data_IF_382817048478
#
_entry.id   IF_382817048478
#
_cell.length_a   1.000
_cell.length_b   1.000
_cell.length_c   1.000
_cell.angle_alpha   90.00
_cell.angle_beta   90.00
_cell.angle_gamma   90.00
#
_symmetry.space_group_name_H-M   'P 1'
#
loop_
_entity.id
_entity.type
_entity.pdbx_description
1 polymer ?
#
# COMPACT_ATOMS: atom_id res chain seq x y z
N UNK A 1 13.83 -27.64 21.97
CA UNK A 1 12.92 -26.91 21.57
C UNK A 1 13.19 -25.49 23.00
N UNK A 2 14.29 -24.85 22.83
CA UNK A 2 14.18 -23.68 24.14
C UNK A 2 12.75 -22.85 24.57
N UNK A 3 11.78 -23.31 25.74
CA UNK A 3 10.56 -22.63 25.31
C UNK A 3 11.06 -21.00 25.51
N UNK A 4 10.01 -20.39 24.43
CA UNK A 4 9.62 -18.92 24.51
C UNK A 4 9.31 -18.68 25.75
N UNK A 5 9.87 -17.57 25.91
CA UNK A 5 9.38 -16.66 27.25
C UNK A 5 8.40 -16.30 27.04
N UNK A 6 6.52 -16.13 27.13
CA UNK A 6 6.05 -14.99 26.48
C UNK A 6 6.51 -13.66 26.84
N UNK A 7 6.35 -12.78 25.51
CA UNK A 7 6.28 -11.36 25.95
C UNK A 7 5.27 -10.88 25.89
N UNK A 8 5.34 -9.41 26.51
CA UNK A 8 3.88 -8.66 25.85
C UNK A 8 4.57 -7.73 24.97
N UNK A 9 3.84 -7.08 24.30
CA UNK A 9 3.95 -6.72 22.37
C UNK A 9 3.02 -5.97 22.30
N UNK A 10 3.12 -4.83 21.94
CA UNK A 10 2.15 -3.64 21.31
C UNK A 10 2.53 -3.79 19.79
N UNK A 11 1.59 -3.79 18.86
CA UNK A 11 1.57 -3.11 17.36
C UNK A 11 0.48 -2.17 17.21
N UNK A 12 1.44 -0.64 16.40
CA UNK A 12 0.48 0.24 16.65
C UNK A 12 0.52 0.41 15.39
N UNK A 13 -1.01 0.12 14.90
CA UNK A 13 -1.09 0.18 13.22
C UNK A 13 -1.85 -1.01 12.59
N UNK A 14 -3.31 -1.01 12.72
CA UNK A 14 -4.08 -2.38 11.71
C UNK A 14 -4.06 -2.43 10.96
N UNK A 15 -3.19 -1.63 9.61
CA UNK A 15 -3.00 -2.32 8.45
C UNK A 15 -2.42 -3.75 8.31
N UNK A 16 -2.38 -4.28 6.62
CA UNK A 16 -2.15 -5.42 6.66
C UNK A 16 -0.64 -5.65 7.22
N UNK A 17 0.69 -5.23 6.91
CA UNK A 17 1.61 -5.09 7.80
C UNK A 17 1.51 -5.22 9.35
N UNK A 18 0.81 -4.21 9.72
CA UNK A 18 0.73 -4.41 11.71
C UNK A 18 -0.02 -5.98 11.98
N UNK A 19 -1.17 -6.30 10.81
CA UNK A 19 -1.93 -7.35 10.99
C UNK A 19 -1.12 -8.65 10.89
N UNK A 20 -0.61 -8.37 9.48
CA UNK A 20 0.34 -9.82 9.57
C UNK A 20 1.44 -10.16 10.79
N UNK A 21 2.43 -8.82 11.22
CA UNK A 21 3.22 -8.74 12.28
C UNK A 21 2.50 -9.25 13.43
N UNK A 22 1.46 -9.08 13.77
CA UNK A 22 0.49 -9.48 15.05
C UNK A 22 0.42 -10.39 15.47
N UNK A 23 0.14 -11.40 13.79
CA UNK A 23 -0.10 -12.35 13.97
C UNK A 23 0.82 -13.77 13.82
N UNK A 24 1.86 -13.15 13.60
CA UNK A 24 3.26 -14.03 13.95
C UNK A 24 3.33 -14.12 15.32
N UNK A 25 3.69 -12.76 15.76
CA UNK A 25 4.04 -12.76 17.31
C UNK A 25 2.98 -13.53 17.99
N UNK A 26 1.63 -13.60 17.72
CA UNK A 26 0.47 -14.34 18.56
C UNK A 26 0.68 -15.56 18.19
N UNK A 27 1.28 -16.19 17.59
CA UNK A 27 1.59 -17.49 16.78
C UNK A 27 2.88 -17.92 17.68
N UNK A 28 3.72 -17.26 17.48
CA UNK A 28 5.11 -17.36 18.52
C UNK A 28 4.51 -17.67 20.26
N UNK A 29 3.72 -17.37 20.55
CA UNK A 29 2.97 -17.25 21.88
C UNK A 29 3.27 -15.85 22.63
N UNK A 30 3.29 -14.96 22.10
CA UNK A 30 3.60 -14.08 22.60
C UNK A 30 2.38 -12.95 23.12
N UNK A 31 2.05 -11.95 23.85
CA UNK A 31 0.71 -11.60 24.53
C UNK A 31 0.78 -10.01 23.32
N UNK A 32 0.19 -10.29 22.46
CA UNK A 32 -0.21 -8.95 21.19
C UNK A 32 -1.45 -7.76 21.87
N UNK A 33 -0.86 -6.97 21.86
CA UNK A 33 -1.45 -5.74 21.59
C UNK A 33 -1.67 -5.18 19.98
N UNK A 34 -2.85 -4.98 19.60
CA UNK A 34 -2.93 -4.04 18.62
C UNK A 34 -3.75 -3.01 18.50
N UNK A 35 -3.16 -1.63 18.40
CA UNK A 35 -4.04 -0.65 18.43
C UNK A 35 -3.99 -0.02 17.00
N UNK A 36 -5.35 0.70 16.58
CA UNK A 36 -5.33 1.61 15.51
C UNK A 36 -6.31 2.71 15.52
N UNK A 37 -5.92 3.78 15.13
CA UNK A 37 -6.16 4.98 15.37
C UNK A 37 -7.82 5.31 14.99
N UNK A 38 -8.35 4.48 13.39
CA UNK A 38 -9.02 4.64 13.09
C UNK A 38 -10.59 3.32 13.67
N UNK A 39 -11.64 3.53 13.37
CA UNK A 39 -12.82 2.88 13.98
C UNK A 39 -12.70 1.56 13.49
N UNK A 40 -12.16 1.12 12.42
CA UNK A 40 -11.93 -0.22 11.87
C UNK A 40 -10.66 -0.31 11.12
N UNK A 41 -10.35 -1.55 11.18
CA UNK A 41 -8.94 -2.51 10.71
C UNK A 41 -8.99 -2.01 9.37
N UNK A 42 -7.38 -2.83 8.72
CA UNK A 42 -7.48 -2.44 7.42
C UNK A 42 -6.47 -1.52 6.75
N UNK A 43 -6.30 -0.54 7.55
CA UNK A 43 -5.26 0.40 7.17
C UNK A 43 -6.19 1.27 4.91
N UNK A 44 -5.02 1.27 4.33
CA UNK A 44 -5.42 1.76 2.92
C UNK A 44 -6.26 0.33 2.36
N UNK A 45 -6.23 -1.07 2.72
CA UNK A 45 -7.31 -1.82 2.60
C UNK A 45 -8.89 -1.98 3.38
N UNK A 46 -8.71 -0.73 4.14
CA UNK A 46 -9.97 -1.09 4.81
C UNK A 46 -11.44 -0.48 3.89
N UNK A 47 -12.59 -1.88 4.61
CA UNK A 47 -14.06 -1.55 3.57
C UNK A 47 -14.89 -0.42 4.41
N UNK A 48 -15.76 -0.90 2.88
CA UNK A 48 -16.67 -0.10 3.49
C UNK A 48 -18.40 -0.87 2.97
N UNK A 49 -19.40 -0.73 3.50
CA UNK A 49 -20.71 -1.39 2.70
C UNK A 49 -21.24 -0.44 1.89
N UNK A 50 -21.78 -0.92 0.80
CA UNK A 50 -22.93 -0.23 -0.08
C UNK A 50 -24.09 -0.30 0.84
N UNK A 51 -25.11 0.54 0.62
CA UNK A 51 -26.32 1.19 1.11
C UNK A 51 -27.06 -0.56 1.69
N UNK A 52 -26.99 -1.35 0.50
CA UNK A 52 -27.42 -2.93 0.71
C UNK A 52 -27.08 -3.80 1.18
N UNK A 53 -25.34 -3.89 1.67
CA UNK A 53 -24.31 -4.45 2.63
C UNK A 53 -23.66 -4.96 1.94
N UNK A 54 -23.30 -4.82 0.53
CA UNK A 54 -22.68 -5.24 -0.28
C UNK A 54 -20.89 -4.58 -0.07
N UNK A 55 -19.92 -5.65 0.36
CA UNK A 55 -18.36 -5.20 0.97
C UNK A 55 -18.25 -4.73 -0.08
N UNK A 56 -17.41 -3.58 -0.11
CA UNK A 56 -16.12 -3.01 -1.41
C UNK A 56 -14.78 -2.18 -0.47
N UNK A 57 -13.70 -2.09 -1.06
CA UNK A 57 -12.44 -1.39 -0.30
C UNK A 57 -12.83 0.65 -0.95
N UNK A 58 -12.56 0.92 0.36
CA UNK A 58 -12.30 2.25 -0.13
C UNK A 58 -11.48 3.08 -1.28
N UNK A 59 -10.32 2.04 -1.51
CA UNK A 59 -9.39 1.89 -2.41
C UNK A 59 -9.07 1.00 -2.74
N UNK A 60 -9.24 1.24 -4.51
CA UNK A 60 -8.98 -0.48 -5.01
C UNK A 60 -7.99 -1.02 -5.18
N UNK A 61 -8.04 -2.58 -5.14
CA UNK A 61 -6.77 -3.40 -4.71
C UNK A 61 -6.92 -4.42 -5.87
N UNK A 62 -5.93 -5.09 -5.78
CA UNK A 62 -5.79 -6.37 -6.62
C UNK A 62 -4.22 -7.43 -6.20
N UNK A 63 -4.11 -8.41 -6.82
CA UNK A 63 -2.82 -9.02 -6.99
C UNK A 63 -2.44 -9.14 -8.08
N UNK A 64 -1.22 -9.74 -8.17
CA UNK A 64 -0.42 -10.30 -9.49
C UNK A 64 -0.25 -12.05 -9.13
N UNK A 65 -0.25 -12.37 -10.09
CA UNK A 65 -0.34 -14.29 -9.99
C UNK A 65 1.20 -14.45 -9.31
N UNK A 66 2.08 -13.40 -9.23
CA UNK A 66 3.70 -13.34 -8.85
C UNK A 66 3.35 -12.81 -7.27
N UNK A 67 2.63 -12.20 -6.62
CA UNK A 67 2.27 -12.10 -5.17
C UNK A 67 2.40 -13.06 -4.16
N UNK A 68 3.04 -13.72 -4.20
CA UNK A 68 3.48 -15.26 -3.48
C UNK A 68 3.56 -15.13 -1.79
N UNK A 69 4.07 -13.59 -1.33
CA UNK A 69 3.74 -13.05 0.10
C UNK A 69 2.38 -13.16 0.20
N UNK A 70 1.47 -12.89 -0.27
CA UNK A 70 -0.04 -12.56 -0.16
C UNK A 70 -0.60 -13.67 -0.43
N UNK A 71 -0.58 -14.61 -1.43
CA UNK A 71 -1.20 -15.95 -1.81
C UNK A 71 -0.88 -16.99 -0.55
N UNK A 72 0.45 -16.91 0.01
CA UNK A 72 0.64 -17.85 0.86
C UNK A 72 0.22 -17.70 2.45
N UNK A 73 -0.20 -15.62 2.51
CA UNK A 73 -0.71 -16.20 3.81
C UNK A 73 -2.33 -16.20 4.04
N UNK A 74 -2.59 -16.05 2.53
CA UNK A 74 -4.03 -16.45 1.78
C UNK A 74 -4.11 -17.83 2.52
N UNK A 75 -3.11 -18.86 1.78
CA UNK A 75 -3.57 -20.39 2.18
C UNK A 75 -2.93 -20.84 3.32
N UNK A 76 -2.56 -19.60 4.36
CA UNK A 76 -2.07 -20.40 5.79
C UNK A 76 -3.49 -19.53 6.66
N UNK A 77 -3.70 -18.42 6.51
CA UNK A 77 -5.87 -18.15 6.56
C UNK A 77 -6.64 -19.13 6.45
N UNK A 78 -5.73 -20.14 5.54
CA UNK A 78 -7.60 -21.30 4.99
C UNK A 78 -8.64 -20.62 4.39
N UNK A 79 -8.39 -19.25 3.41
CA UNK A 79 -9.15 -18.61 2.39
C UNK A 79 -8.70 -18.34 0.91
N UNK A 80 -7.54 -19.26 0.72
CA UNK A 80 -6.91 -19.51 -0.80
C UNK A 80 -7.58 -19.80 -1.71
N UNK A 81 -8.89 -20.20 -1.58
CA UNK A 81 -9.96 -20.95 -2.59
C UNK A 81 -10.83 -19.66 -2.68
N UNK A 82 -11.07 -18.63 -2.22
CA UNK A 82 -11.69 -16.99 -2.17
C UNK A 82 -11.10 -16.19 -2.88
N UNK A 83 -9.59 -16.75 -3.73
CA UNK A 83 -8.69 -15.85 -4.45
C UNK A 83 -8.76 -16.76 -5.49
N UNK A 84 -9.59 -15.80 -6.78
CA UNK A 84 -9.22 -15.60 -8.09
C UNK A 84 -8.57 -15.26 -9.25
N UNK A 85 -8.02 -15.47 -10.10
CA UNK A 85 -7.64 -14.81 -10.78
C UNK A 85 -8.03 -14.02 -12.10
N UNK A 86 -8.56 -13.19 -12.70
CA UNK A 86 -9.26 -12.80 -13.76
C UNK A 86 -7.98 -11.76 -14.93
N UNK A 87 -8.44 -11.74 -16.16
CA UNK A 87 -7.79 -11.37 -17.54
C UNK A 87 -8.00 -9.90 -17.08
N UNK A 88 -7.10 -9.05 -17.09
CA UNK A 88 -7.12 -7.28 -16.92
C UNK A 88 -6.89 -7.18 -18.43
N UNK A 89 -8.05 -5.71 -18.89
CA UNK A 89 -7.96 -4.99 -19.77
C UNK A 89 -7.79 -3.56 -19.30
N UNK A 90 -7.11 -2.94 -20.20
CA UNK A 90 -6.65 -1.41 -20.27
C UNK A 90 -6.89 -1.06 -21.57
N UNK A 91 -7.36 0.17 -21.34
CA UNK A 91 -7.52 1.20 -22.49
C UNK A 91 -6.84 2.60 -22.32
N UNK A 92 -6.02 3.26 -22.98
CA UNK A 92 -5.89 4.72 -22.79
C UNK A 92 -6.85 5.78 -23.85
N UNK A 93 -7.48 6.86 -23.09
CA UNK A 93 -7.60 7.86 -22.95
C UNK A 93 -6.63 8.79 -23.67
N UNK A 94 -6.95 9.56 -25.10
CA UNK A 94 -5.80 10.47 -25.41
C UNK A 94 -6.59 11.20 -26.56
N UNK A 95 -6.77 12.52 -26.17
CA UNK A 95 -7.37 13.35 -26.97
C UNK A 95 -8.58 12.75 -27.57
N UNK A 96 -9.56 12.47 -26.03
CA UNK A 96 -10.84 12.42 -26.51
C UNK A 96 -10.98 10.96 -27.16
N UNK A 97 -10.42 10.22 -27.39
CA UNK A 97 -10.58 8.88 -28.06
C UNK A 97 -9.51 7.94 -26.79
N UNK A 98 -10.72 6.49 -26.99
CA UNK A 98 -10.08 5.39 -26.41
C UNK A 98 -9.32 4.51 -27.62
N UNK A 99 -7.51 4.55 -27.22
CA UNK A 99 -6.89 2.97 -27.29
C UNK A 99 -7.02 2.07 -26.24
N UNK A 100 -6.51 0.97 -27.48
CA UNK A 100 -6.18 -0.31 -26.86
C UNK A 100 -5.08 -0.30 -26.57
N UNK A 101 -3.93 -0.89 -25.08
CA UNK A 101 -2.71 -0.67 -24.74
C UNK A 101 -2.56 -1.66 -23.76
N UNK A 102 -3.40 -3.00 -23.90
CA UNK A 102 -2.64 -4.27 -23.62
C UNK A 102 -1.85 -4.57 -24.55
N UNK A 103 -1.85 -5.04 -25.68
CA UNK A 103 -0.89 -5.99 -26.32
C UNK A 103 0.02 -5.13 -27.26
N UNK A 104 0.72 -5.81 -27.96
CA UNK A 104 1.60 -4.93 -28.83
C UNK A 104 1.05 -5.03 -30.21
N UNK A 105 -0.24 -5.65 -30.88
CA UNK A 105 -0.70 -5.05 -31.55
C UNK A 105 -1.52 -3.96 -31.48
N UNK A 106 -2.21 -3.82 -30.39
CA UNK A 106 -2.21 -2.45 -29.85
C UNK A 106 -1.57 -1.29 -29.97
N UNK A 107 -0.78 -1.49 -28.97
CA UNK A 107 0.47 -0.55 -28.97
C UNK A 107 0.74 -0.26 -30.91
N UNK A 108 0.69 -1.17 -31.87
CA UNK A 108 1.58 -1.06 -33.41
C UNK A 108 0.06 -0.01 -33.34
N UNK A 109 -0.98 0.29 -33.12
CA UNK A 109 -2.41 0.50 -33.96
C UNK A 109 -2.54 1.71 -33.10
N UNK A 110 -2.10 2.72 -32.10
CA UNK A 110 -2.12 3.57 -31.02
C UNK A 110 -1.54 4.97 -32.09
N UNK A 111 -2.55 5.59 -32.51
CA UNK A 111 -2.34 6.08 -33.69
C UNK A 111 -1.62 7.87 -33.44
N UNK A 112 -1.79 8.08 -32.18
CA UNK A 112 -0.93 9.37 -31.70
C UNK A 112 0.38 9.34 -31.67
N UNK A 113 0.89 8.45 -31.59
CA UNK A 113 2.53 7.86 -31.88
C UNK A 113 2.51 8.36 -33.65
N UNK A 114 3.73 8.57 -33.76
CA UNK A 114 4.40 7.92 -35.20
C UNK A 114 4.63 6.70 -35.36
N UNK A 115 4.91 5.70 -36.47
CA UNK A 115 5.08 4.52 -36.55
C UNK A 115 6.04 4.25 -36.17
N UNK A 116 7.32 5.14 -36.62
CA UNK A 116 8.79 4.68 -35.51
C UNK A 116 9.24 5.11 -34.12
N UNK A 117 7.81 5.69 -33.44
CA UNK A 117 7.83 6.13 -31.79
C UNK A 117 6.79 4.34 -31.53
N UNK A 118 6.16 3.78 -32.25
CA UNK A 118 5.61 2.74 -31.79
C UNK A 118 6.34 1.62 -31.86
N UNK A 119 7.48 1.27 -32.41
CA UNK A 119 8.38 0.28 -32.77
C UNK A 119 9.23 0.69 -31.93
N UNK A 120 9.88 1.94 -31.60
CA UNK A 120 10.66 2.08 -30.06
C UNK A 120 9.95 2.08 -28.78
N UNK A 121 8.84 2.48 -28.90
CA UNK A 121 8.31 2.18 -27.32
C UNK A 121 8.55 0.27 -27.32
N UNK A 122 7.55 -0.22 -28.10
CA UNK A 122 8.23 -1.71 -28.18
C UNK A 122 9.23 -2.27 -28.04
N UNK A 123 10.50 -1.81 -28.77
CA UNK A 123 11.48 -2.06 -28.27
C UNK A 123 12.52 -1.37 -27.02
N UNK A 124 11.65 -0.74 -26.70
CA UNK A 124 11.91 0.33 -24.71
C UNK A 124 11.33 -0.64 -24.00
N UNK A 125 10.55 -1.30 -24.31
CA UNK A 125 9.71 -2.37 -23.01
C UNK A 125 10.71 -3.52 -22.91
N UNK A 126 11.18 -4.08 -24.68
CA UNK A 126 12.25 -5.40 -24.73
C UNK A 126 12.93 -5.17 -23.61
N UNK A 127 13.92 -4.16 -24.02
CA UNK A 127 14.92 -3.50 -23.06
C UNK A 127 15.15 -3.35 -22.09
N UNK A 128 13.73 -3.24 -21.47
CA UNK A 128 13.50 -2.86 -20.09
C UNK A 128 13.48 -4.41 -19.45
N UNK A 129 12.50 -5.22 -19.88
CA UNK A 129 13.06 -6.39 -19.79
C UNK A 129 13.82 -7.11 -19.75
N UNK A 130 15.08 -6.77 -20.70
CA UNK A 130 16.72 -7.47 -20.99
C UNK A 130 17.45 -6.86 -19.76
N UNK A 131 17.19 -6.13 -18.77
CA UNK A 131 17.99 -5.83 -17.60
C UNK A 131 17.73 -6.34 -16.68
N UNK A 132 18.87 -7.40 -16.24
CA UNK A 132 18.45 -8.07 -14.76
C UNK A 132 18.28 -7.65 -13.64
N UNK A 133 19.20 -6.47 -13.71
CA UNK A 133 19.47 -5.63 -12.54
C UNK A 133 18.80 -4.30 -11.90
N UNK A 134 18.53 -4.21 -11.09
CA UNK A 134 17.94 -2.83 -11.25
C UNK A 134 18.52 -1.65 -10.89
N UNK A 135 19.65 -2.10 -9.71
CA UNK A 135 20.77 -1.21 -9.25
C UNK A 135 21.72 -0.27 -10.04
N UNK A 136 21.76 -0.44 -10.75
CA UNK A 136 22.09 1.00 -11.95
C UNK A 136 20.96 1.54 -11.85
N UNK A 137 19.95 1.68 -12.29
CA UNK A 137 19.05 2.38 -12.40
C UNK A 137 18.14 3.13 -10.95
N UNK A 138 18.98 3.20 -9.73
CA UNK A 138 18.61 3.71 -8.81
C UNK A 138 18.80 5.30 -8.61
N UNK A 139 20.03 5.50 -9.47
CA UNK A 139 20.34 6.85 -9.70
C UNK A 139 19.91 7.67 -10.87
N UNK A 140 19.27 7.12 -11.64
CA UNK A 140 18.54 8.01 -12.80
C UNK A 140 16.75 7.98 -12.94
N UNK A 141 16.86 9.27 -13.52
CA UNK A 141 14.72 9.09 -13.30
C UNK A 141 14.39 8.51 -14.40
N UNK A 142 13.09 8.22 -14.50
CA UNK A 142 12.75 7.14 -15.23
C UNK A 142 12.54 8.06 -16.58
N UNK A 143 11.93 9.19 -16.38
CA UNK A 143 11.85 10.41 -17.63
C UNK A 143 12.69 10.20 -18.12
N UNK A 144 14.24 10.90 -17.98
CA UNK A 144 14.99 11.05 -18.22
C UNK A 144 15.95 9.68 -18.85
N UNK A 145 15.77 8.54 -18.27
CA UNK A 145 16.07 7.19 -19.17
C UNK A 145 15.34 6.96 -20.17
N UNK A 146 14.06 7.43 -20.06
CA UNK A 146 12.76 6.67 -20.95
C UNK A 146 13.29 8.09 -22.42
N UNK A 147 13.55 9.13 -21.72
CA UNK A 147 13.70 10.16 -23.47
C UNK A 147 15.14 9.59 -23.93
N UNK A 148 16.16 9.38 -23.03
CA UNK A 148 17.38 9.06 -23.85
C UNK A 148 16.66 7.35 -24.84
N UNK A 149 16.12 6.54 -24.37
CA UNK A 149 15.70 5.31 -25.09
C UNK A 149 14.59 5.46 -26.10
N UNK A 150 13.64 5.70 -25.59
CA UNK A 150 12.23 6.09 -26.23
C UNK A 150 12.34 7.06 -26.62
N UNK A 151 13.07 8.03 -26.46
CA UNK A 151 12.58 9.33 -28.04
C UNK A 151 11.70 10.56 -26.84
N UNK A 152 11.80 11.88 -26.57
CA UNK A 152 11.40 12.82 -26.07
C UNK A 152 9.67 12.36 -26.29
N UNK A 153 9.25 12.62 -27.65
CA UNK A 153 8.11 12.92 -28.19
C UNK A 153 7.19 11.64 -27.29
N UNK A 154 7.63 10.04 -27.75
CA UNK A 154 7.25 8.88 -27.24
C UNK A 154 6.42 9.14 -26.04
N UNK A 155 7.68 9.16 -25.34
CA UNK A 155 8.18 9.44 -23.41
C UNK A 155 6.67 10.21 -23.05
N UNK A 156 6.30 11.32 -23.53
CA UNK A 156 5.74 12.83 -23.65
C UNK A 156 4.22 11.80 -23.37
N UNK A 157 4.19 11.45 -24.60
CA UNK A 157 2.36 10.70 -24.98
C UNK A 157 2.10 9.70 -23.87
N UNK A 158 3.18 9.08 -23.51
CA UNK A 158 2.95 7.24 -23.24
C UNK A 158 3.37 7.38 -21.45
N UNK A 159 4.45 7.85 -21.19
CA UNK A 159 4.85 7.38 -19.93
C UNK A 159 4.93 9.02 -18.96
N UNK A 160 4.71 10.15 -19.78
CA UNK A 160 4.81 11.16 -18.57
C UNK A 160 3.42 11.21 -18.21
N UNK A 161 2.25 10.56 -18.93
CA UNK A 161 0.81 10.70 -18.20
C UNK A 161 0.99 9.59 -17.11
N UNK A 162 1.51 8.58 -17.03
CA UNK A 162 1.35 7.47 -15.96
C UNK A 162 2.48 7.78 -15.00
N UNK A 163 3.25 8.26 -14.99
CA UNK A 163 4.31 8.97 -13.92
C UNK A 163 3.04 10.42 -12.98
N UNK A 164 2.88 11.01 -13.98
CA UNK A 164 1.74 12.38 -13.45
C UNK A 164 0.74 11.51 -12.49
N UNK A 165 0.00 10.48 -12.92
CA UNK A 165 -1.13 9.81 -12.23
C UNK A 165 -0.66 9.35 -11.13
N UNK A 166 0.64 9.45 -11.44
CA UNK A 166 0.99 8.07 -10.36
C UNK A 166 1.90 9.49 -8.70
N UNK A 167 2.08 10.10 -9.33
CA UNK A 167 3.49 11.00 -8.64
C UNK A 167 3.24 12.44 -8.46
N UNK A 168 1.95 12.19 -9.22
CA UNK A 168 1.65 14.09 -9.26
C UNK A 168 2.87 15.08 -9.60
N UNK A 169 3.06 16.18 -9.07
CA UNK A 169 4.12 17.03 -9.11
C UNK A 169 5.76 16.21 -8.89
N UNK A 170 5.85 15.31 -8.76
CA UNK A 170 7.63 14.56 -8.35
C UNK A 170 7.55 13.48 -9.57
N UNK A 171 6.87 13.90 -10.40
CA UNK A 171 6.54 12.70 -11.35
C UNK A 171 7.84 12.65 -12.54
N UNK A 172 8.76 14.01 -12.65
CA UNK A 172 9.99 13.99 -13.37
C UNK A 172 11.32 13.12 -12.27
N UNK A 173 10.99 13.40 -11.17
CA UNK A 173 11.96 12.60 -9.95
C UNK A 173 11.93 11.31 -10.01
N UNK A 174 11.13 10.54 -10.36
CA UNK A 174 10.87 9.01 -9.65
C UNK A 174 12.30 8.14 -10.52
N UNK A 175 12.89 7.43 -9.78
CA UNK A 175 13.84 6.65 -10.09
C UNK A 175 13.52 5.14 -11.21
N UNK A 176 14.28 5.52 -12.28
CA UNK A 176 13.76 4.27 -13.12
C UNK A 176 13.92 3.05 -12.24
N UNK A 177 14.61 2.75 -11.25
CA UNK A 177 14.28 1.47 -10.97
C UNK A 177 12.93 1.17 -10.09
N UNK A 178 12.17 1.97 -9.63
CA UNK A 178 10.86 1.97 -9.42
C UNK A 178 10.13 1.39 -11.14
N UNK A 179 10.00 1.94 -11.90
CA UNK A 179 9.42 1.66 -13.15
C UNK A 179 9.87 1.00 -13.86
N UNK A 180 11.35 -0.02 -13.64
CA UNK A 180 11.81 -1.27 -14.26
C UNK A 180 10.63 -2.38 -13.47
N UNK A 181 10.82 -2.71 -12.10
CA UNK A 181 9.77 -3.40 -11.19
C UNK A 181 8.55 -3.71 -11.84
N UNK A 182 7.92 -2.40 -12.04
CA UNK A 182 6.78 -1.95 -12.58
C UNK A 182 6.36 -2.76 -13.89
N UNK A 183 7.59 -2.86 -14.68
CA UNK A 183 7.58 -3.47 -15.92
C UNK A 183 7.64 -4.88 -15.66
N UNK A 184 8.42 -5.39 -14.88
CA UNK A 184 8.93 -6.88 -14.75
C UNK A 184 8.15 -7.25 -14.21
N UNK A 185 7.00 -6.79 -13.34
CA UNK A 185 5.85 -7.75 -12.41
C UNK A 185 4.56 -7.16 -13.50
N UNK A 186 4.20 -6.61 -13.93
CA UNK A 186 3.37 -6.87 -15.08
C UNK A 186 3.74 -8.27 -16.17
N UNK A 187 4.90 -7.73 -16.79
CA UNK A 187 5.53 -9.25 -17.57
C UNK A 187 5.49 -10.65 -16.85
N UNK A 188 5.87 -10.63 -15.93
CA UNK A 188 6.09 -11.98 -15.12
C UNK A 188 4.78 -12.61 -14.50
N UNK A 189 3.56 -11.68 -13.94
CA UNK A 189 2.72 -11.96 -13.60
C UNK A 189 1.33 -12.56 -14.95
N UNK A 190 2.14 -12.62 -16.48
CA UNK A 190 0.74 -13.20 -17.55
C UNK A 190 1.31 -14.87 -16.93
N UNK A 191 0.25 -15.67 -17.76
CA UNK A 191 0.46 -16.63 -17.14
C UNK A 191 1.00 -17.77 -19.25
N UNK A 192 1.57 -18.55 -18.96
CA UNK A 192 2.09 -18.83 -20.15
C UNK A 192 1.36 -19.23 -21.13
N UNK A 193 1.56 -18.21 -22.63
CA UNK A 193 0.56 -18.31 -23.47
C UNK A 193 -0.18 -17.40 -23.88
N UNK A 194 -0.59 -16.55 -22.34
CA UNK A 194 -1.40 -15.35 -22.49
C UNK A 194 -0.60 -14.02 -22.78
N UNK A 195 -1.40 -13.32 -23.45
CA UNK A 195 -1.16 -11.50 -23.80
C UNK A 195 -1.25 -10.61 -23.11
N UNK A 196 -2.07 -11.16 -22.15
CA UNK A 196 -2.57 -10.34 -21.14
C UNK A 196 -2.07 -10.36 -19.65
N UNK A 197 -1.85 -10.02 -18.82
CA UNK A 197 -2.04 -10.03 -17.03
C UNK A 197 -3.47 -10.47 -16.42
N UNK A 198 -3.22 -11.42 -15.56
CA UNK A 198 -4.31 -11.51 -14.59
C UNK A 198 -4.44 -11.06 -13.54
N UNK A 199 -5.11 -10.64 -12.93
CA UNK A 199 -5.25 -10.03 -11.46
C UNK A 199 -5.55 -10.47 -10.85
N UNK A 200 -5.71 -10.72 -9.36
CA UNK A 200 -6.23 -11.33 -8.43
C UNK A 200 -6.93 -10.78 -7.87
N UNK A 201 -8.35 -11.26 -7.02
CA UNK A 201 -9.45 -10.52 -6.23
C UNK A 201 -9.79 -11.58 -5.73
N UNK A 202 -9.86 -11.40 -4.10
CA UNK A 202 -10.74 -11.97 -3.12
C UNK A 202 -12.35 -12.23 -3.71
N UNK A 203 -13.10 -13.27 -3.72
CA UNK A 203 -14.34 -12.93 -3.46
C UNK A 203 -14.98 -12.73 -2.09
N UNK A 204 -15.61 -11.69 -1.92
CA UNK A 204 -16.06 -11.07 -1.16
C UNK A 204 -15.20 -9.55 -0.30
N UNK A 205 -14.25 -9.43 -1.08
CA UNK A 205 -13.03 -8.47 -1.18
C UNK A 205 -12.12 -8.44 -0.56
N UNK A 206 -10.69 -7.74 -0.26
CA UNK A 206 -9.52 -7.99 0.18
C UNK A 206 -10.00 -7.63 1.74
N UNK A 207 -11.47 -6.95 2.43
CA UNK A 207 -11.66 -7.42 4.01
C UNK A 207 -11.61 -8.80 4.37
N UNK A 208 -11.90 -9.95 3.72
CA UNK A 208 -11.78 -11.44 4.33
C UNK A 208 -10.46 -11.40 4.33
N UNK A 209 -9.47 -11.10 4.50
CA UNK A 209 -7.92 -10.75 4.94
C UNK A 209 -7.93 -10.68 6.35
N UNK A 210 -8.03 -9.13 6.13
CA UNK A 210 -8.85 -8.52 7.36
C UNK A 210 -9.57 -9.30 8.54
N UNK A 211 -10.24 -9.73 8.49
CA UNK A 211 -11.25 -10.03 9.29
C UNK A 211 -10.95 -11.71 9.33
N UNK A 212 -10.23 -12.41 8.92
CA UNK A 212 -9.27 -13.70 9.10
C UNK A 212 -8.55 -13.04 9.76
N UNK A 213 -7.74 -12.46 9.78
CA UNK A 213 -6.56 -11.85 10.80
C UNK A 213 -7.36 -11.67 12.16
N UNK A 214 -8.03 -11.19 11.92
CA UNK A 214 -8.79 -10.73 13.70
C UNK A 214 -9.22 -11.91 14.25
N UNK A 215 -10.09 -13.03 13.92
CA UNK A 215 -10.59 -13.74 14.31
C UNK A 215 -8.93 -14.82 14.34
N UNK A 216 -8.17 -15.15 13.81
CA UNK A 216 -7.05 -16.00 14.05
C UNK A 216 -6.47 -15.22 15.36
N UNK A 217 -6.33 -13.70 15.35
CA UNK A 217 -5.57 -12.83 16.39
C UNK A 217 -6.51 -13.02 18.19
N UNK A 218 -7.69 -13.10 17.81
CA UNK A 218 -8.87 -13.35 19.06
C UNK A 218 -8.56 -14.44 19.37
N UNK A 219 -8.58 -15.72 18.72
CA UNK A 219 -8.58 -16.84 19.17
C UNK A 219 -6.77 -17.42 19.99
N UNK A 220 -5.88 -16.37 19.39
CA UNK A 220 -5.05 -16.66 19.90
C UNK A 220 -4.61 -15.57 21.83
N UNK A 221 -6.46 -14.97 21.73
CA UNK A 221 -5.98 -13.82 22.95
C UNK A 221 -4.94 -12.48 22.86
N UNK A 222 -4.90 -12.18 21.81
CA UNK A 222 -4.44 -11.15 21.39
C UNK A 222 -5.60 -9.72 21.70
N UNK A 223 -5.22 -8.89 21.87
CA UNK A 223 -6.22 -7.68 22.53
C UNK A 223 -6.27 -6.21 20.71
N UNK A 224 -7.11 -6.16 20.55
CA UNK A 224 -7.45 -5.69 19.37
C UNK A 224 -8.30 -4.51 20.43
N UNK A 225 -7.99 -3.44 19.59
CA UNK A 225 -7.95 -1.46 19.88
C UNK A 225 -8.31 -1.03 18.68
N UNK A 226 -9.63 -0.95 18.13
CA UNK A 226 -9.71 -0.12 16.95
C UNK A 226 -10.21 1.08 17.55
N UNK A 227 -10.15 2.44 17.24
CA UNK A 227 -10.37 3.80 17.40
C UNK A 227 -10.08 3.89 18.95
N UNK A 228 -8.18 3.55 19.23
CA UNK A 228 -7.34 3.80 20.17
C UNK A 228 -6.06 4.78 19.38
N UNK A 229 -6.10 5.60 18.91
CA UNK A 229 -4.97 6.44 18.58
C UNK A 229 -3.63 6.77 19.69
N UNK A 230 -2.68 6.61 19.43
CA UNK A 230 -1.41 6.51 20.63
C UNK A 230 -1.17 8.00 20.16
N UNK A 231 -0.93 8.60 22.01
CA UNK A 231 -0.43 10.13 21.99
C UNK A 231 0.64 9.80 21.64
N UNK A 232 1.79 8.99 22.30
CA UNK A 232 2.79 9.20 21.95
C UNK A 232 3.91 7.95 22.28
N UNK A 233 5.15 7.47 21.86
CA UNK A 233 5.84 6.36 22.08
C UNK A 233 7.04 7.08 22.84
N UNK A 234 7.17 6.72 24.14
CA UNK A 234 8.14 6.82 25.35
C UNK A 234 8.66 5.62 26.11
N UNK A 235 9.49 6.14 26.59
CA UNK A 235 10.57 4.95 27.65
C UNK A 235 10.22 5.22 29.07
N UNK A 236 9.77 4.09 29.67
CA UNK A 236 9.55 3.81 30.98
C UNK A 236 10.02 2.44 31.36
N UNK A 237 11.04 3.01 32.88
CA UNK A 237 12.20 2.09 33.38
C UNK A 237 13.12 1.28 32.62
N UNK A 238 13.56 2.18 31.41
CA UNK A 238 14.54 1.10 30.82
C UNK A 238 13.52 0.25 29.50
N UNK A 239 12.23 0.57 28.95
CA UNK A 239 11.91 -0.24 28.42
C UNK A 239 10.28 0.62 27.43
N UNK A 240 10.17 0.25 26.34
CA UNK A 240 9.41 0.61 25.34
C UNK A 240 7.93 0.85 26.06
N UNK A 241 7.44 2.07 26.13
CA UNK A 241 5.76 2.88 26.41
C UNK A 241 5.20 3.57 25.40
N UNK A 242 3.99 3.32 25.69
CA UNK A 242 3.01 3.86 25.00
C UNK A 242 2.28 4.90 25.97
N UNK A 243 2.06 6.44 25.49
CA UNK A 243 0.84 7.11 26.01
C UNK A 243 -0.25 7.00 25.74
N UNK A 244 -1.48 5.97 26.55
CA UNK A 244 -3.19 5.77 25.60
C UNK A 244 -3.98 6.17 26.62
N UNK A 245 -4.60 7.06 26.00
CA UNK A 245 -6.25 8.16 27.13
C UNK A 245 -5.19 8.38 28.47
N UNK A 246 -4.20 8.91 27.93
CA UNK A 246 -3.33 9.35 29.11
C UNK A 246 -2.47 8.59 30.30
N UNK A 247 -2.53 7.22 29.97
CA UNK A 247 -2.00 6.90 30.60
C UNK A 247 -1.39 5.79 30.00
N UNK A 248 0.52 5.42 30.62
CA UNK A 248 1.46 4.93 30.22
C UNK A 248 1.22 3.47 30.24
N UNK A 249 1.76 2.61 29.14
CA UNK A 249 1.88 1.48 29.18
C UNK A 249 2.96 0.72 28.55
N UNK A 250 3.62 -0.07 29.31
CA UNK A 250 5.05 -0.77 28.90
C UNK A 250 4.70 -1.89 28.18
N UNK A 251 5.78 -2.38 27.03
CA UNK A 251 5.70 -3.28 26.66
C UNK A 251 7.34 -3.89 26.32
N UNK A 252 7.63 -4.92 26.10
CA UNK A 252 8.68 -5.44 25.84
C UNK A 252 9.48 -5.27 24.50
N UNK A 253 8.16 -5.22 23.27
CA UNK A 253 8.63 -4.69 22.23
C UNK A 253 7.62 -3.78 21.79
N UNK A 254 7.48 -3.02 20.90
CA UNK A 254 6.70 -2.31 20.34
C UNK A 254 6.97 -2.29 18.44
N UNK A 255 5.78 -2.45 18.04
CA UNK A 255 6.11 -2.37 16.54
C UNK A 255 5.38 -1.13 16.28
N UNK A 256 5.82 0.13 15.43
CA UNK A 256 5.36 0.81 14.26
C UNK A 256 4.76 0.66 13.43
N UNK A 257 3.42 0.09 12.75
CA UNK A 257 3.15 0.05 11.73
C UNK A 257 2.70 0.94 10.64
N UNK A 258 3.19 2.37 11.39
CA UNK A 258 2.20 3.85 10.56
C UNK A 258 3.02 4.48 9.99
N UNK A 259 2.80 5.23 9.27
CA UNK A 259 3.97 5.94 8.55
C UNK A 259 5.02 6.95 9.31
N UNK A 260 6.20 6.90 8.22
CA UNK A 260 7.44 7.14 8.86
C UNK A 260 7.54 8.58 9.93
N UNK A 261 6.97 9.49 9.22
CA UNK A 261 6.43 11.29 9.40
C UNK A 261 5.17 11.05 10.83
N UNK A 262 4.47 9.62 10.62
CA UNK A 262 3.70 9.81 12.25
C UNK A 262 5.03 9.58 13.40
N UNK A 263 5.16 8.34 12.87
CA UNK A 263 6.55 7.88 13.83
C UNK A 263 6.91 9.30 14.27
N UNK A 264 7.63 10.19 13.95
CA UNK A 264 8.36 11.01 14.34
C UNK A 264 7.69 11.84 14.87
N UNK A 265 6.34 12.43 14.53
CA UNK A 265 5.12 13.45 15.76
C UNK A 265 5.35 12.72 17.07
N UNK A 266 4.39 11.25 17.14
CA UNK A 266 4.19 10.36 18.00
C UNK A 266 5.49 9.97 19.32
N UNK A 267 6.94 10.04 18.71
CA UNK A 267 7.87 9.76 19.08
C UNK A 267 8.96 10.79 19.28
N UNK A 268 8.44 12.52 19.42
CA UNK A 268 9.41 13.18 19.58
C UNK A 268 10.33 13.73 20.40
N UNK A 269 9.53 13.52 21.51
CA UNK A 269 9.78 13.45 23.17
C UNK A 269 10.76 12.24 24.13
N UNK A 270 10.87 11.46 22.88
CA UNK A 270 11.77 10.21 23.28
C UNK A 270 13.11 10.66 23.45
N UNK A 271 13.54 9.95 24.50
CA UNK A 271 15.08 10.34 24.96
C UNK A 271 15.95 9.88 24.12
N UNK A 272 15.69 9.10 23.22
CA UNK A 272 16.85 8.25 21.93
C UNK A 272 16.21 8.91 20.88
N UNK A 273 15.18 9.51 20.33
CA UNK A 273 15.30 10.29 19.31
C UNK A 273 16.10 11.66 18.81
N UNK A 274 17.08 11.07 18.04
CA UNK A 274 17.91 11.74 17.49
C UNK A 274 17.15 13.11 16.84
N UNK A 275 17.87 14.16 16.23
CA UNK A 275 17.62 15.06 15.25
C UNK A 275 17.73 14.34 13.96
N UNK A 276 18.88 13.53 13.75
CA UNK A 276 18.76 12.93 12.50
C UNK A 276 18.06 11.65 12.31
N UNK A 277 17.50 11.19 13.36
CA UNK A 277 16.64 10.17 12.87
C UNK A 277 15.13 11.09 12.96
N UNK A 278 14.92 11.85 13.71
CA UNK A 278 13.98 12.51 13.34
C UNK A 278 13.62 12.93 11.91
N UNK A 279 14.84 13.64 11.41
CA UNK A 279 14.60 14.17 9.78
C UNK A 279 14.99 12.77 9.06
N UNK A 280 15.23 11.59 9.28
CA UNK A 280 15.26 10.89 8.10
C UNK A 280 13.76 10.20 8.36
N UNK A 281 12.76 10.15 9.32
CA UNK A 281 11.52 10.06 9.02
C UNK A 281 10.89 10.86 8.96
N UNK A 282 11.25 12.10 8.75
CA UNK A 282 10.51 12.96 7.97
C UNK A 282 10.71 13.94 6.45
N UNK A 283 12.08 13.12 6.16
CA UNK A 283 12.43 13.59 4.99
C UNK A 283 11.95 12.63 3.68
N UNK A 284 10.87 12.04 3.38
CA UNK A 284 10.15 11.04 3.51
C UNK A 284 8.92 11.50 2.58
N UNK A 285 8.99 12.00 1.48
CA UNK A 285 7.71 12.85 1.07
C UNK A 285 6.69 11.90 0.44
N UNK A 286 5.03 11.85 0.83
CA UNK A 286 4.19 11.42 0.60
C UNK A 286 3.15 12.41 -0.53
N UNK A 287 2.23 11.69 -0.76
CA UNK A 287 1.40 11.68 -1.55
C UNK A 287 0.54 11.59 -0.91
N UNK A 288 -1.13 12.12 -0.59
CA UNK A 288 -2.37 11.67 -0.30
C UNK A 288 -2.86 10.99 -2.02
N UNK A 289 -4.50 10.49 -1.27
CA UNK A 289 -5.02 9.89 -2.68
C UNK A 289 -6.50 10.59 -2.31
N UNK A 290 -7.10 10.95 -2.98
CA UNK A 290 -8.71 11.31 -3.42
C UNK A 290 -9.22 9.64 -4.25
N UNK A 291 -10.09 9.23 -3.99
CA UNK A 291 -10.94 8.04 -4.61
C UNK A 291 -12.51 8.63 -4.61
N UNK A 292 -13.30 8.27 -5.39
CA UNK A 292 -15.07 8.39 -5.35
C UNK A 292 -14.80 6.94 -6.16
N UNK A 293 -15.77 5.94 -5.05
CA UNK A 293 -16.50 4.86 -5.77
C UNK A 293 -18.14 4.86 -5.99
N UNK A 294 -17.97 5.13 -7.11
CA UNK A 294 -19.86 4.83 -7.89
C UNK A 294 -19.99 3.49 -8.21
N UNK A 295 -21.34 3.84 -8.32
CA UNK A 295 -22.24 2.43 -8.65
C UNK A 295 -23.26 3.11 -9.51
N UNK A 296 -23.68 2.41 -11.19
CA UNK A 296 -24.42 2.82 -12.06
C UNK A 296 -25.54 1.45 -11.80
N UNK A 297 -26.68 2.15 -12.36
CA UNK A 297 -27.87 1.39 -13.09
C UNK A 297 -27.46 0.56 -14.17
N UNK A 298 -26.30 1.19 -14.98
CA UNK A 298 -25.90 0.48 -16.34
C UNK A 298 -24.80 0.33 -16.36
N UNK A 299 -24.10 -0.64 -17.56
CA UNK A 299 -22.79 -0.57 -17.48
C UNK A 299 -21.99 0.40 -18.85
N UNK A 300 -20.76 1.56 -18.12
CA UNK A 300 -20.60 2.08 -19.03
C UNK A 300 -19.12 2.23 -19.38
N UNK A 301 -18.57 1.06 -19.28
CA UNK A 301 -17.84 0.38 -20.00
C UNK A 301 -17.40 -1.02 -19.66
N UNK A 302 -16.77 -1.91 -21.09
CA UNK A 302 -16.50 -2.96 -20.79
C UNK A 302 -14.63 -3.25 -20.40
N UNK A 303 -14.41 -2.38 -19.83
CA UNK A 303 -12.64 -2.72 -19.38
C UNK A 303 -11.95 -2.22 -18.48
N UNK A 304 -11.68 -3.03 -17.74
CA UNK A 304 -11.20 -2.94 -16.37
C UNK A 304 -10.42 -1.61 -15.80
N UNK A 305 -9.08 -1.29 -16.92
CA UNK A 305 -8.20 -0.23 -16.02
C UNK A 305 -8.51 0.70 -17.20
N UNK A 306 -9.02 2.11 -17.15
CA UNK A 306 -8.37 3.08 -18.28
C UNK A 306 -7.42 4.55 -18.02
N UNK A 307 -6.40 4.59 -18.42
CA UNK A 307 -5.05 5.43 -18.04
C UNK A 307 -5.42 6.35 -18.69
N UNK A 308 -5.61 7.81 -18.44
CA UNK A 308 -5.93 9.31 -18.56
C UNK A 308 -4.88 9.79 -18.61
N UNK A 309 -4.76 9.99 -20.47
CA UNK A 309 -3.44 10.53 -21.00
C UNK A 309 -3.75 12.14 -21.01
N UNK A 310 -5.34 12.54 -21.12
CA UNK A 310 -5.32 13.74 -21.20
C UNK A 310 -5.27 14.68 -19.81
N UNK A 311 -4.64 15.39 -19.50
CA UNK A 311 -3.79 15.98 -18.15
C UNK A 311 -4.75 17.01 -17.61
N UNK A 312 -5.49 17.48 -18.39
CA UNK A 312 -6.85 18.38 -17.90
C UNK A 312 -7.90 17.86 -17.06
N UNK A 313 -7.75 16.38 -17.47
CA UNK A 313 -8.80 15.77 -16.67
C UNK A 313 -8.83 15.99 -15.27
N UNK A 314 -9.95 15.99 -14.42
CA UNK A 314 -10.02 16.49 -13.22
C UNK A 314 -9.65 15.34 -11.74
N UNK A 315 -9.59 13.78 -12.62
CA UNK A 315 -8.47 12.64 -12.02
C UNK A 315 -7.64 11.77 -13.12
N UNK A 316 -7.13 11.14 -13.06
CA UNK A 316 -6.07 10.60 -13.80
C UNK A 316 -6.21 8.61 -13.36
N UNK A 317 -6.80 8.25 -12.64
CA UNK A 317 -7.18 7.03 -12.62
C UNK A 317 -8.99 6.96 -12.42
N UNK A 318 -9.36 6.16 -13.29
CA UNK A 318 -10.52 5.27 -13.64
C UNK A 318 -10.30 3.46 -13.88
N UNK A 319 -11.24 2.73 -13.37
CA UNK A 319 -11.76 1.97 -13.31
C UNK A 319 -12.99 0.65 -12.57
N UNK A 320 -13.10 -0.27 -13.58
CA UNK A 320 -14.62 -0.82 -13.56
C UNK A 320 -14.28 -2.07 -12.98
N UNK A 321 -14.88 -2.67 -11.77
CA UNK A 321 -14.65 -3.33 -10.87
C UNK A 321 -15.49 -4.53 -11.52
N UNK A 322 -16.09 -4.67 -11.74
CA UNK A 322 -17.07 -5.44 -12.49
C UNK A 322 -16.73 -5.95 -14.12
N UNK A 323 -15.90 -5.11 -14.55
CA UNK A 323 -15.38 -5.15 -15.99
C UNK A 323 -13.94 -6.17 -15.61
N UNK A 324 -13.53 -6.32 -14.35
CA UNK A 324 -12.31 -7.23 -14.08
C UNK A 324 -13.12 -8.46 -13.49
N UNK A 325 -14.11 -9.07 -12.82
CA UNK A 325 -14.73 -9.94 -11.96
C UNK A 325 -15.61 -10.28 -12.21
N UNK A 326 -16.57 -9.88 -12.99
CA UNK A 326 -17.72 -9.84 -13.84
C UNK A 326 -18.89 -9.54 -12.89
N UNK A 327 -19.25 -9.52 -13.33
CA UNK A 327 -20.76 -8.67 -12.60
C UNK A 327 -21.49 -10.03 -11.80
N UNK A 328 -21.64 -11.04 -11.86
CA UNK A 328 -21.98 -12.30 -11.17
C UNK A 328 -21.22 -12.04 -9.75
N UNK A 329 -20.09 -11.98 -9.51
CA UNK A 329 -19.08 -11.23 -8.23
C UNK A 329 -19.44 -10.20 -8.23
N UNK A 330 -19.74 -9.18 -8.68
CA UNK A 330 -20.59 -8.19 -7.73
C UNK A 330 -21.90 -8.25 -7.64
N UNK A 331 -22.72 -8.60 -7.09
CA UNK A 331 -23.93 -8.98 -7.34
C UNK A 331 -24.58 -8.71 -8.30
N UNK A 332 -24.54 -8.60 -9.49
CA UNK A 332 -24.89 -7.75 -10.59
C UNK A 332 -24.98 -5.77 -10.83
N UNK A 333 -24.18 -5.71 -9.51
CA UNK A 333 -23.61 -4.10 -9.82
C UNK A 333 -22.35 -3.49 -10.85
N UNK A 334 -22.53 -2.55 -11.46
CA UNK A 334 -21.78 -1.80 -11.76
C UNK A 334 -20.79 -0.88 -11.16
N UNK A 335 -19.39 -1.21 -10.72
CA UNK A 335 -18.79 -0.34 -10.07
C UNK A 335 -17.73 0.31 -10.51
N UNK A 336 -17.64 1.42 -10.28
CA UNK A 336 -16.52 1.99 -10.21
C UNK A 336 -15.81 3.10 -9.42
N UNK A 337 -14.23 2.99 -9.21
CA UNK A 337 -13.40 3.92 -8.83
C UNK A 337 -12.82 4.79 -9.94
N UNK A 338 -12.80 5.91 -8.81
CA UNK A 338 -12.54 7.10 -10.01
C UNK A 338 -11.37 7.99 -8.87
N UNK A 339 -10.70 8.07 -9.10
CA UNK A 339 -9.35 8.98 -8.36
C UNK A 339 -8.47 9.80 -8.70
N UNK A 340 -7.39 10.49 -7.81
CA UNK A 340 -6.01 10.78 -8.10
C UNK A 340 -5.22 10.94 -6.85
N UNK A 341 -4.23 10.48 -6.95
CA UNK A 341 -3.08 11.03 -6.52
C UNK A 341 -2.94 12.46 -6.23
N UNK A 342 -2.53 13.00 -5.05
CA UNK A 342 -2.59 14.56 -5.07
C UNK A 342 -1.77 15.04 -3.89
N UNK A 343 -1.32 15.79 -3.62
CA UNK A 343 -0.48 16.72 -2.49
C UNK A 343 -1.12 16.72 -1.49
N UNK A 344 -0.94 16.16 -0.42
CA UNK A 344 -1.57 16.39 1.35
C UNK A 344 -1.88 17.65 1.54
N UNK A 345 -2.03 18.40 1.30
CA UNK A 345 -2.69 20.03 1.24
C UNK A 345 -3.17 20.50 0.23
N UNK A 346 -3.12 19.71 -1.14
CA UNK A 346 -4.61 19.72 -2.26
C UNK A 346 -5.67 19.96 -1.95
N UNK A 347 -6.53 21.07 -2.70
CA UNK A 347 -7.89 21.18 -2.18
C UNK A 347 -8.24 19.96 -2.24
N UNK A 348 -8.35 19.23 -2.94
CA UNK A 348 -9.20 18.13 -2.91
C UNK A 348 -9.52 16.94 -2.37
N UNK A 349 -8.49 17.60 -1.07
CA UNK A 349 -8.26 16.67 0.20
C UNK A 349 -9.17 17.23 1.53
N UNK A 350 -9.38 18.67 0.78
CA UNK A 350 -10.65 19.34 2.04
C UNK A 350 -11.82 19.90 1.21
N UNK A 351 -12.23 20.03 -0.14
CA UNK A 351 -13.11 20.48 -0.55
C UNK A 351 -14.31 19.74 0.00
N UNK A 352 -15.53 20.21 -0.25
CA UNK A 352 -17.08 19.80 0.11
C UNK A 352 -16.87 18.52 -0.79
N UNK A 353 -17.77 17.14 -0.22
CA UNK A 353 -17.75 16.08 -1.00
C UNK A 353 -18.68 16.41 -2.29
N UNK A 354 -19.69 17.26 -2.08
CA UNK A 354 -20.94 17.71 -3.65
C UNK A 354 -20.00 18.32 -4.61
N UNK A 355 -18.83 19.09 -4.25
CA UNK A 355 -18.44 19.95 -4.95
C UNK A 355 -17.54 19.37 -5.60
N UNK A 356 -16.95 18.18 -5.45
CA UNK A 356 -15.88 17.06 -5.74
C UNK A 356 -16.61 15.87 -6.81
N UNK A 357 -17.98 15.54 -6.32
CA UNK A 357 -18.47 14.88 -6.94
C UNK A 357 -19.42 15.78 -8.12
N UNK A 358 -19.31 16.90 -8.35
CA UNK A 358 -19.93 17.43 -9.47
C UNK A 358 -18.78 17.76 -10.80
N UNK A 359 -17.64 17.90 -9.88
CA UNK A 359 -16.00 18.30 -10.60
C UNK A 359 -16.20 16.63 -11.63
N UNK A 360 -16.03 16.00 -10.69
CA UNK A 360 -15.73 14.82 -11.39
C UNK A 360 -16.71 13.94 -12.29
N UNK A 361 -17.61 14.04 -11.92
CA UNK A 361 -18.54 13.33 -12.85
C UNK A 361 -18.92 14.60 -14.24
N UNK A 362 -18.79 15.80 -13.97
CA UNK A 362 -18.36 16.53 -15.28
C UNK A 362 -17.56 15.95 -16.10
N UNK A 363 -16.46 15.85 -15.58
CA UNK A 363 -14.95 14.91 -16.19
C UNK A 363 -15.31 13.36 -16.41
N UNK A 364 -16.22 12.47 -15.96
CA UNK A 364 -16.28 11.66 -16.63
C UNK A 364 -17.21 11.94 -17.83
N UNK A 365 -18.20 12.54 -17.64
CA UNK A 365 -19.23 12.69 -18.70
C UNK A 365 -18.70 13.12 -20.22
N UNK A 366 -17.34 14.05 -20.03
CA UNK A 366 -16.49 14.90 -20.79
C UNK A 366 -15.82 13.13 -21.75
N UNK A 367 -15.06 12.29 -20.87
CA UNK A 367 -14.32 11.54 -20.82
C UNK A 367 -15.07 10.25 -21.70
N UNK A 368 -16.16 9.93 -20.89
CA UNK A 368 -17.33 8.93 -21.80
C UNK A 368 -18.41 8.94 -21.53
N UNK A 369 -18.53 8.99 -22.66
CA UNK A 369 -20.12 9.12 -23.83
C UNK A 369 -21.15 8.83 -23.44
N UNK A 370 -20.73 7.21 -23.07
CA UNK A 370 -21.32 6.24 -22.03
C UNK A 370 -22.18 6.67 -20.44
N UNK A 371 -21.35 7.63 -20.21
CA UNK A 371 -21.90 7.84 -18.72
C UNK A 371 -22.33 9.52 -18.74
N UNK A 372 -23.75 8.96 -17.86
CA UNK A 372 -24.66 10.11 -17.50
C UNK A 372 -24.55 10.10 -15.98
N UNK A 373 -24.79 11.52 -15.35
CA UNK A 373 -24.81 11.20 -13.75
C UNK A 373 -26.40 10.95 -13.58
N UNK A 374 -27.31 10.86 -14.00
CA UNK A 374 -28.60 9.89 -13.98
C UNK A 374 -28.44 8.66 -13.59
N UNK A 375 -27.48 7.84 -14.33
CA UNK A 375 -26.71 6.34 -13.79
C UNK A 375 -26.69 6.31 -12.54
N UNK A 376 -25.99 7.01 -11.88
CA UNK A 376 -25.14 6.84 -10.44
C UNK A 376 -26.57 6.45 -9.70
N UNK A 377 -26.43 5.44 -8.82
CA UNK A 377 -27.19 4.77 -8.04
C UNK A 377 -26.67 5.37 -6.20
N UNK A 378 -25.56 5.42 -6.41
CA UNK A 378 -24.58 5.37 -4.50
C UNK A 378 -23.25 5.63 -4.99
N UNK A 379 -23.07 6.58 -4.52
CA UNK A 379 -21.22 7.18 -4.55
C UNK A 379 -21.07 7.93 -3.04
N UNK A 380 -19.53 7.33 -2.99
CA UNK A 380 -19.14 7.16 -1.97
C UNK A 380 -17.59 8.16 -1.63
N UNK A 381 -17.21 9.07 -1.11
CA UNK A 381 -15.92 9.66 -1.20
C UNK A 381 -14.65 9.32 -0.31
N UNK A 382 -13.77 8.85 -0.62
CA UNK A 382 -12.29 8.73 0.35
C UNK A 382 -11.30 9.52 0.15
N UNK A 383 -10.81 9.69 1.11
CA UNK A 383 -9.24 10.30 1.01
C UNK A 383 -8.55 9.96 1.93
N UNK A 384 -7.46 9.84 1.81
CA UNK A 384 -6.17 8.86 2.36
C UNK A 384 -4.97 9.95 2.68
N UNK A 385 -4.08 10.27 3.62
CA UNK A 385 -3.05 10.94 3.76
C UNK A 385 -1.98 9.78 3.43
N UNK A 386 -0.59 10.31 3.11
CA UNK A 386 0.33 9.35 2.99
C UNK A 386 0.11 7.89 2.19
N UNK A 387 -0.93 8.12 1.33
CA UNK A 387 -0.87 6.87 0.51
C UNK A 387 -0.06 6.54 -0.41
N UNK A 388 0.73 7.56 -0.88
CA UNK A 388 2.25 7.11 -1.73
C UNK A 388 3.43 7.72 -1.21
N UNK A 389 4.21 7.02 -1.39
CA UNK A 389 5.74 7.71 -0.89
C UNK A 389 6.41 8.09 -2.13
N UNK A 390 7.30 9.15 -2.70
CA UNK A 390 8.00 9.49 -3.26
C UNK A 390 9.61 8.37 -3.28
N UNK A 391 9.77 8.17 -4.91
CA UNK A 391 10.89 6.95 -4.94
C UNK A 391 11.66 7.84 -5.38
N UNK A 392 12.66 8.78 -4.86
CA UNK A 392 13.57 9.47 -6.24
C UNK A 392 14.54 8.76 -6.38
N UNK A 393 15.70 9.29 -6.94
CA UNK A 393 16.69 9.22 -7.30
C UNK A 393 17.60 8.92 -5.85
N UNK A 394 17.59 9.50 -4.96
CA UNK A 394 18.34 8.94 -3.29
C UNK A 394 17.53 8.73 -2.27
N UNK A 395 16.36 8.13 -2.63
CA UNK A 395 15.44 7.18 -1.61
C UNK A 395 16.02 6.16 -0.86
N UNK A 396 16.93 5.43 -2.01
CA UNK A 396 17.38 3.71 -0.90
C UNK A 396 18.15 4.77 0.17
N UNK A 397 18.74 5.67 0.19
CA UNK A 397 19.83 6.13 0.77
C UNK A 397 19.13 6.44 2.48
N UNK A 398 17.71 7.11 2.37
CA UNK A 398 16.97 7.81 2.93
C UNK A 398 16.26 6.41 3.94
N UNK A 399 16.01 5.02 3.35
CA UNK A 399 14.57 4.07 4.13
C UNK A 399 15.46 4.36 5.07
N UNK A 400 14.50 4.12 6.42
CA UNK A 400 14.86 3.81 7.32
C UNK A 400 14.80 2.56 7.74
N UNK A 401 15.47 1.74 9.03
CA UNK A 401 15.88 0.75 8.67
C UNK A 401 14.44 0.30 9.87
N UNK A 402 14.20 -1.53 10.00
CA UNK A 402 13.01 -1.75 10.72
C UNK A 402 13.74 -1.88 12.21
N UNK A 403 14.71 -2.16 12.55
CA UNK A 403 15.04 -2.05 14.04
C UNK A 403 15.38 -0.40 13.73
N UNK A 404 15.00 0.42 14.89
CA UNK A 404 14.76 1.85 15.23
C UNK A 404 16.19 1.98 16.11
N UNK A 405 16.53 3.16 16.31
CA UNK A 405 17.49 3.38 17.12
C UNK A 405 16.90 3.71 18.34
N UNK A 406 14.88 4.03 18.78
CA UNK A 406 14.64 3.75 20.21
C UNK A 406 14.68 2.33 20.52
N UNK A 407 15.47 2.20 21.82
CA UNK A 407 15.17 0.72 22.38
C UNK A 407 13.99 0.17 22.92
N UNK A 408 14.06 -1.21 21.95
CA UNK A 408 12.52 -1.72 21.73
C UNK A 408 11.68 -1.48 20.71
N UNK A 409 11.92 -0.58 20.11
CA UNK A 409 10.87 -0.32 19.06
C UNK A 409 11.67 -0.76 17.49
N UNK A 410 10.38 -1.15 16.87
CA UNK A 410 10.19 -1.35 15.33
C UNK A 410 9.75 -0.51 14.68
N UNK A 411 10.00 -0.28 12.97
CA UNK A 411 8.90 0.60 12.39
C UNK A 411 9.28 -0.38 11.06
N UNK A 412 8.02 -0.81 10.37
CA UNK A 412 7.35 -1.53 9.56
C UNK A 412 6.02 -0.97 8.79
N UNK A 413 6.44 -0.58 7.66
CA UNK A 413 5.66 0.55 6.72
C UNK A 413 5.69 0.27 5.13
N UNK A 414 5.08 0.74 4.39
CA UNK A 414 5.16 1.04 2.97
C UNK A 414 5.77 1.66 2.36
N UNK A 415 6.48 2.81 2.78
CA UNK A 415 7.68 3.72 2.62
C UNK A 415 9.12 3.08 2.83
N UNK A 416 9.05 1.68 3.46
CA UNK A 416 10.51 0.79 3.14
C UNK A 416 10.44 0.13 2.22
N UNK A 417 9.23 -0.08 1.44
CA UNK A 417 9.04 -0.84 0.08
C UNK A 417 10.43 -0.16 -1.34
N UNK A 418 10.93 -0.87 -1.98
CA UNK A 418 12.40 -0.50 -2.95
C UNK A 418 12.81 -1.44 -3.09
N UNK A 419 13.27 -1.92 -4.37
CA UNK A 419 12.44 -0.97 -5.62
C UNK A 419 11.25 -0.81 -6.09
N UNK A 420 10.39 -1.95 -5.22
CA UNK A 420 9.11 -2.34 -5.81
C UNK A 420 7.57 -0.97 -5.73
N UNK A 421 7.00 -0.80 -6.41
CA UNK A 421 5.82 -0.02 -5.96
C UNK A 421 4.66 -0.66 -4.71
N UNK A 422 5.04 -0.06 -3.33
CA UNK A 422 3.76 -0.39 -2.50
C UNK A 422 2.65 -0.83 -2.99
N UNK A 423 2.68 -2.18 -2.44
CA UNK A 423 1.06 -2.92 -2.12
C UNK A 423 0.80 -3.99 -0.96
N UNK A 424 -0.10 -4.50 -0.77
CA UNK A 424 -0.65 -5.56 0.12
C UNK A 424 -0.15 -6.65 0.55
N UNK A 425 1.19 -7.10 -0.99
CA UNK A 425 2.03 -8.50 -1.40
C UNK A 425 3.15 -8.12 -0.45
N UNK A 426 4.11 -6.75 -0.20
CA UNK A 426 5.00 -6.29 0.22
C UNK A 426 4.67 -5.64 1.56
N UNK A 427 3.58 -5.48 2.27
CA UNK A 427 2.67 -5.61 3.61
C UNK A 427 3.12 -6.69 4.33
N UNK A 428 2.58 -7.36 3.67
CA UNK A 428 2.81 -8.83 3.97
C UNK A 428 3.96 -9.51 4.11
N UNK A 429 4.93 -9.34 3.26
CA UNK A 429 6.60 -9.56 3.23
C UNK A 429 6.87 -8.87 4.82
N UNK A 430 6.65 -7.65 4.65
CA UNK A 430 7.63 -6.76 5.69
C UNK A 430 6.90 -6.99 7.12
N UNK A 431 5.73 -7.41 7.15
CA UNK A 431 5.09 -8.04 8.44
C UNK A 431 6.02 -9.06 8.69
N UNK A 432 6.19 -10.13 8.11
CA UNK A 432 6.56 -11.23 8.67
C UNK A 432 7.96 -10.88 8.71
N UNK A 433 8.69 -10.22 7.80
CA UNK A 433 10.12 -9.82 8.38
C UNK A 433 10.46 -8.83 9.64
N UNK A 434 9.37 -7.95 9.33
CA UNK A 434 9.54 -7.26 11.06
C UNK A 434 9.32 -8.11 12.07
N UNK A 435 8.50 -8.95 11.96
CA UNK A 435 8.09 -10.32 13.46
C UNK A 435 9.62 -10.64 13.28
N UNK A 436 9.80 -11.25 12.54
CA UNK A 436 11.29 -12.03 12.81
C UNK A 436 12.39 -11.51 13.31
N UNK A 437 12.55 -10.51 13.14
CA UNK A 437 13.49 -9.04 13.62
C UNK A 437 13.26 -8.90 15.10
N UNK A 438 11.80 -8.73 15.85
CA UNK A 438 10.97 -8.82 16.77
C UNK A 438 11.60 -9.75 17.64
N UNK A 439 11.07 -11.19 17.35
CA UNK A 439 11.22 -12.45 17.96
C UNK A 439 12.60 -12.37 18.09
N UNK A 440 13.71 -12.31 17.42
CA UNK A 440 15.20 -12.78 17.36
C UNK A 440 15.92 -11.40 18.41
N UNK A 441 14.90 -9.94 18.35
CA UNK A 441 15.46 -9.06 19.79
C UNK A 441 14.81 -9.52 21.11
N UNK A 442 13.45 -10.01 21.14
CA UNK A 442 12.74 -10.74 21.98
C UNK A 442 13.71 -11.97 22.87
N UNK A 443 14.40 -13.14 22.39
CA UNK A 443 14.70 -13.96 22.58
C UNK A 443 16.46 -13.77 22.93
N UNK A 444 16.76 -12.69 22.52
CA UNK A 444 18.35 -11.86 22.85
C UNK A 444 18.36 -11.33 24.37
N UNK A 445 17.12 -11.05 24.82
CA UNK A 445 16.65 -10.08 26.02
C UNK A 445 16.50 -10.70 27.29
N UNK A 446 15.76 -11.99 27.23
CA UNK A 446 15.51 -13.09 28.11
C UNK A 446 16.84 -13.06 29.28
N UNK A 447 18.22 -12.83 29.09
CA UNK A 447 19.66 -12.56 29.53
C UNK A 447 19.44 -11.41 30.52
N UNK A 448 18.81 -10.66 30.11
CA UNK A 448 19.23 -8.79 30.61
C UNK A 448 17.63 -8.84 32.34
N UNK A 449 16.46 -9.37 31.57
CA UNK A 449 15.77 -9.24 32.58
C UNK A 449 15.61 -10.92 33.70
N UNK A 450 16.36 -11.91 33.36
CA UNK A 450 16.97 -12.76 33.85
C UNK A 450 17.83 -11.95 35.07
N UNK A 451 18.94 -11.75 34.39
CA UNK A 451 19.73 -10.64 35.20
C UNK A 451 19.64 -10.16 36.30
N UNK A 452 18.71 -9.03 36.02
CA UNK A 452 18.09 -7.77 36.95
C UNK A 452 17.60 -8.77 37.74
N UNK A 453 16.27 -9.90 37.80
CA UNK A 453 15.31 -10.53 38.88
C UNK A 453 16.90 -11.41 39.69
N UNK A 454 17.59 -12.01 39.21
CA UNK A 454 18.27 -12.80 39.72
C UNK A 454 19.42 -11.73 40.70
N UNK A 455 20.10 -10.08 40.21
CA UNK A 455 20.41 -8.90 41.23
C UNK A 455 19.54 -8.70 42.41
N UNK A 456 17.94 -8.67 41.79
CA UNK A 456 17.07 -7.94 42.63
C UNK A 456 16.79 -9.10 43.54
N UNK A 457 17.01 -10.29 43.71
CA UNK A 457 16.84 -11.49 44.35
C UNK A 457 18.15 -11.21 45.11
N UNK A 458 19.05 -11.54 44.78
CA UNK A 458 20.35 -11.67 45.44
C UNK A 458 20.58 -10.47 46.79
N UNK A 459 19.82 -9.09 45.96
CA UNK A 459 19.71 -8.09 47.02
C UNK A 459 18.87 -8.12 48.18
N UNK A 460 17.72 -8.74 47.86
CA UNK A 460 16.68 -8.86 48.80
C UNK A 460 17.24 -10.01 49.89
N UNK A 461 17.92 -11.41 49.64
CA UNK A 461 18.39 -11.81 50.61
C UNK A 461 19.91 -11.31 51.43
N UNK A 462 20.46 -10.52 50.60
CA UNK A 462 21.31 -9.95 51.33
C UNK A 462 21.46 -8.76 52.63
N UNK A 463 19.74 -8.13 52.07
CA UNK A 463 19.06 -7.29 53.11
C UNK A 463 18.41 -8.37 54.24
N UNK A 464 18.05 -9.55 54.34
CA UNK A 464 17.44 -10.53 55.45
C UNK A 464 18.52 -10.89 55.81
N UNK A 465 20.03 -11.29 55.56
CA UNK A 465 21.19 -11.61 56.47
C UNK A 465 21.91 -10.63 57.02
#
# INVERSE_FOLDING_TARGET
MNEITPARVAVVGGGFTGLTAAYELAKAGHHVEVYEAAPTFGGLVAGFELADGFPLERAYHFLYTTDEWMIGMAEELGIRDRLDFYPSSIKAFHEGRRYGFTTPLELLSFKPLSFVDRVRTGLTGLRTLSLKNWQPLTTVTAYDWLCKVNGKRATDIVWKPLLMGKFDVYWDKVTMAWLWTRIHVRQTSKLKGEQTERLGYFEGGFRIMVDRWLEELAARGAVLRPGTPIQAFTEADGRPALVIDGEERRFDAVLGAIPSNALARAAKDHPAMTPAYSKQLTDIDYLGAALMVITTSEPITDTYWHQIHDLDAPFLVFLSLDSLIGAENTGGRYIYYIGDYVQNDDEVMTIDEDVLRERWYAGLEKLLPEFSRDLVTESHVFRFRNAQHIVDVTFESRIPAMETPLPGYFLANFSQVFPEDRGTNYAVRDGLRVAALMEEALRAEPTRVARERAEGAAELDAAAS
#
